data_IF_860513181957
#
_entry.id   IF_860513181957
#
_cell.length_a   1.000
_cell.length_b   1.000
_cell.length_c   1.000
_cell.angle_alpha   90.00
_cell.angle_beta   90.00
_cell.angle_gamma   90.00
#
_symmetry.space_group_name_H-M   'P 1'
#
loop_
_entity.id
_entity.type
_entity.pdbx_description
1 polymer ?
#
# COMPACT_ATOMS: atom_id res chain seq x y z
N UNK A 1 6.40 43.21 -28.92
CA UNK A 1 7.63 42.62 -27.93
C UNK A 1 7.23 40.73 -28.24
N UNK A 2 8.53 40.23 -27.87
CA UNK A 2 8.43 38.78 -28.17
C UNK A 2 8.52 38.33 -26.96
N UNK A 3 7.65 37.35 -26.08
CA UNK A 3 7.70 36.71 -24.53
C UNK A 3 8.67 36.21 -24.58
N UNK A 4 9.55 36.60 -23.43
CA UNK A 4 11.10 35.84 -23.03
C UNK A 4 11.08 34.58 -22.20
N UNK A 5 9.79 34.71 -21.65
CA UNK A 5 9.41 32.84 -21.44
C UNK A 5 7.86 33.07 -21.05
N UNK A 6 7.41 31.79 -21.39
CA UNK A 6 5.89 31.59 -21.58
C UNK A 6 5.79 29.94 -21.47
N UNK A 7 4.70 29.96 -20.04
CA UNK A 7 4.42 28.84 -19.68
C UNK A 7 2.81 28.26 -20.23
N UNK A 8 2.65 27.19 -20.61
CA UNK A 8 0.64 27.13 -20.41
C UNK A 8 0.82 25.49 -19.73
N UNK A 9 -0.46 25.92 -18.99
CA UNK A 9 -0.87 24.24 -18.44
C UNK A 9 -2.21 23.61 -18.91
N UNK A 10 -2.01 21.88 -18.99
CA UNK A 10 -3.33 21.43 -19.58
C UNK A 10 -3.71 20.82 -19.04
N UNK A 11 -5.09 20.65 -18.32
CA UNK A 11 -5.53 19.63 -17.54
C UNK A 11 -6.41 18.36 -18.33
N UNK A 12 -6.77 17.44 -18.12
CA UNK A 12 -7.78 16.27 -18.59
C UNK A 12 -8.87 16.84 -17.60
N UNK A 13 -9.70 15.86 -18.53
CA UNK A 13 -11.63 15.99 -17.27
C UNK A 13 -11.36 15.42 -16.33
N UNK A 14 -10.58 15.01 -15.66
CA UNK A 14 -10.27 14.81 -14.10
C UNK A 14 -9.71 16.30 -13.09
N UNK A 15 -9.39 16.87 -13.89
CA UNK A 15 -8.88 18.35 -13.56
C UNK A 15 -7.20 18.39 -13.32
N UNK A 16 -6.55 17.30 -14.04
CA UNK A 16 -5.25 16.67 -13.28
C UNK A 16 -4.06 17.03 -14.41
N UNK A 17 -3.09 17.46 -14.00
CA UNK A 17 -2.42 18.06 -14.80
C UNK A 17 -1.85 17.43 -16.31
N UNK A 18 -2.35 17.43 -17.29
CA UNK A 18 -1.77 16.98 -18.87
C UNK A 18 -1.33 16.87 -19.27
N UNK A 19 -0.42 18.43 -19.57
CA UNK A 19 0.88 18.59 -20.35
C UNK A 19 0.96 20.30 -19.94
N UNK A 20 2.52 20.50 -19.36
CA UNK A 20 3.10 21.55 -19.61
C UNK A 20 3.71 22.03 -20.87
N UNK A 21 3.04 23.13 -21.64
CA UNK A 21 3.99 23.83 -23.12
C UNK A 21 5.10 25.05 -22.27
N UNK A 22 6.34 24.31 -22.27
CA UNK A 22 7.36 25.47 -22.01
C UNK A 22 8.14 26.23 -22.88
N UNK A 23 8.22 27.40 -22.95
CA UNK A 23 8.86 28.19 -24.11
C UNK A 23 10.37 27.84 -23.74
N UNK A 24 10.60 27.26 -22.92
CA UNK A 24 12.16 27.76 -22.81
C UNK A 24 13.15 26.17 -22.35
N UNK A 25 11.77 25.23 -21.95
CA UNK A 25 12.32 23.83 -21.87
C UNK A 25 11.42 23.01 -22.75
N UNK A 26 10.73 23.32 -23.63
CA UNK A 26 10.04 22.27 -24.36
C UNK A 26 8.90 22.10 -23.74
N UNK A 27 7.89 20.84 -24.39
CA UNK A 27 7.09 20.32 -23.66
C UNK A 27 6.77 19.09 -22.58
N UNK A 28 6.04 19.13 -21.84
CA UNK A 28 6.18 18.20 -20.88
C UNK A 28 4.51 17.07 -20.84
N UNK A 29 4.53 16.15 -21.00
CA UNK A 29 3.04 15.38 -20.83
C UNK A 29 2.97 14.38 -19.82
N UNK A 30 2.01 14.58 -19.52
CA UNK A 30 2.18 13.48 -18.05
C UNK A 30 0.44 12.83 -18.37
N UNK A 31 0.59 11.06 -18.19
CA UNK A 31 -0.24 10.27 -17.89
C UNK A 31 -1.03 9.43 -16.67
N UNK A 32 -2.38 9.41 -16.65
CA UNK A 32 -2.49 9.18 -15.57
C UNK A 32 -3.90 7.64 -15.44
N UNK A 33 -3.67 7.16 -14.69
CA UNK A 33 -4.75 6.17 -14.63
C UNK A 33 -6.07 6.58 -13.66
N UNK A 34 -7.05 5.62 -14.17
CA UNK A 34 -8.40 6.00 -13.62
C UNK A 34 -8.57 6.37 -12.10
N UNK A 35 -7.60 6.25 -10.97
CA UNK A 35 -7.86 6.52 -9.84
C UNK A 35 -6.92 7.83 -9.51
N UNK A 36 -5.87 8.28 -10.64
CA UNK A 36 -4.79 9.02 -10.48
C UNK A 36 -3.58 9.29 -9.93
N UNK A 37 -3.27 7.96 -10.58
CA UNK A 37 -1.86 8.07 -10.23
C UNK A 37 -0.86 7.99 -11.32
N UNK A 38 -0.11 8.38 -11.38
CA UNK A 38 0.99 8.90 -12.79
C UNK A 38 1.58 8.02 -13.38
N UNK A 39 0.83 7.32 -14.42
CA UNK A 39 1.47 6.30 -15.31
C UNK A 39 2.58 6.94 -16.95
N UNK A 40 2.86 7.48 -16.40
CA UNK A 40 3.71 8.18 -17.74
C UNK A 40 3.84 9.98 -17.26
N UNK A 41 5.34 10.31 -17.69
CA UNK A 41 5.91 11.37 -17.70
C UNK A 41 7.14 11.62 -18.86
N UNK A 42 6.53 12.73 -19.83
CA UNK A 42 7.55 12.76 -21.02
C UNK A 42 8.17 14.13 -21.15
N UNK A 43 9.32 14.57 -21.46
CA UNK A 43 10.07 15.79 -21.11
C UNK A 43 10.81 15.29 -22.38
N UNK A 44 11.34 16.52 -22.63
CA UNK A 44 12.33 16.62 -23.67
C UNK A 44 13.23 15.75 -23.67
N UNK A 45 13.75 15.56 -22.84
CA UNK A 45 15.25 15.10 -22.21
C UNK A 45 15.00 13.48 -21.79
N UNK A 46 13.64 13.23 -21.26
CA UNK A 46 13.55 12.00 -20.83
C UNK A 46 11.70 11.51 -20.89
N UNK A 47 11.58 9.89 -21.26
CA UNK A 47 10.21 9.15 -21.04
C UNK A 47 10.50 8.18 -20.05
N UNK A 48 9.50 8.70 -18.68
CA UNK A 48 9.28 7.15 -17.99
C UNK A 48 7.90 6.94 -18.10
N UNK A 49 7.96 5.75 -18.03
CA UNK A 49 6.55 5.19 -17.62
C UNK A 49 6.44 4.20 -16.61
N UNK A 50 5.23 4.52 -15.62
CA UNK A 50 5.21 3.93 -14.33
C UNK A 50 3.96 2.77 -14.66
N UNK A 51 4.42 2.13 -13.82
CA UNK A 51 3.02 0.93 -13.94
C UNK A 51 2.88 0.93 -12.50
N UNK A 52 1.46 0.47 -12.07
CA UNK A 52 1.54 0.19 -10.63
C UNK A 52 0.11 -1.34 -10.58
N UNK A 53 0.63 -2.08 -9.84
CA UNK A 53 -0.52 -3.14 -9.29
C UNK A 53 -1.68 -2.64 -9.24
N UNK A 54 -2.89 -3.11 -8.61
CA UNK A 54 -4.17 -2.57 -8.48
C UNK A 54 -4.58 -2.07 -7.09
N UNK A 55 -3.62 -2.54 -6.32
CA UNK A 55 -2.69 -1.71 -4.67
C UNK A 55 -1.94 -0.61 -4.71
N UNK A 56 -1.59 -0.07 -5.67
CA UNK A 56 -0.98 1.31 -5.38
C UNK A 56 0.78 1.31 -5.61
N UNK A 57 1.51 -0.14 -5.95
CA UNK A 57 2.58 -0.49 -6.31
C UNK A 57 3.28 -0.28 -7.18
N UNK A 58 4.69 0.42 -7.61
CA UNK A 58 5.38 0.26 -8.98
C UNK A 58 5.34 -1.25 -9.64
N UNK A 59 4.46 -1.48 -10.90
CA UNK A 59 4.81 -2.85 -10.84
C UNK A 59 5.63 -2.65 -12.74
N UNK A 60 7.05 -2.75 -12.17
CA UNK A 60 7.84 -3.14 -13.48
C UNK A 60 8.99 -4.03 -12.75
N UNK A 61 8.78 -5.38 -12.17
CA UNK A 61 9.54 -5.83 -11.60
C UNK A 61 10.66 -6.37 -12.57
N UNK A 62 10.58 -6.29 -13.80
CA UNK A 62 12.02 -6.24 -14.80
C UNK A 62 13.34 -5.24 -14.62
N UNK A 63 12.33 -3.85 -14.41
CA UNK A 63 13.57 -2.95 -14.53
C UNK A 63 14.10 -2.85 -12.58
N UNK A 64 13.40 -3.89 -11.65
CA UNK A 64 13.72 -3.59 -10.73
C UNK A 64 15.05 -4.63 -10.51
N UNK A 65 16.17 -4.46 -9.71
CA UNK A 65 17.30 -5.42 -9.94
C UNK A 65 16.89 -6.40 -8.82
N UNK A 66 17.34 -7.24 -8.69
CA UNK A 66 16.68 -8.52 -7.52
C UNK A 66 17.97 -7.83 -6.40
N UNK A 67 16.99 -8.17 -5.11
CA UNK A 67 17.96 -7.45 -4.23
C UNK A 67 19.05 -8.09 -3.87
N UNK A 68 20.25 -7.97 -2.97
CA UNK A 68 21.65 -8.33 -2.77
C UNK A 68 21.44 -9.85 -2.60
N UNK A 69 22.25 -11.19 -2.94
CA UNK A 69 21.48 -12.36 -2.41
C UNK A 69 22.97 -12.36 -1.40
N UNK A 70 22.88 -13.17 -0.22
CA UNK A 70 24.06 -13.86 0.57
C UNK A 70 24.28 -12.78 1.38
N UNK A 71 23.24 -11.40 1.82
CA UNK A 71 23.19 -11.26 3.12
C UNK A 71 23.07 -11.88 4.45
N UNK A 72 24.12 -10.95 5.57
CA UNK A 72 23.64 -11.97 6.69
C UNK A 72 22.12 -11.82 6.87
N UNK A 73 21.62 -12.79 7.21
CA UNK A 73 19.76 -12.67 8.00
C UNK A 73 20.13 -12.53 8.98
N UNK A 74 19.17 -11.54 9.71
CA UNK A 74 18.31 -11.36 11.33
C UNK A 74 19.38 -12.47 11.98
N UNK A 75 19.26 -13.92 12.00
CA UNK A 75 18.89 -14.35 12.57
C UNK A 75 20.68 -15.50 12.35
N UNK A 76 21.12 -15.32 11.48
CA UNK A 76 22.91 -15.21 11.62
C UNK A 76 23.73 -14.39 12.28
N UNK A 77 23.49 -12.86 11.96
CA UNK A 77 23.72 -11.79 12.69
C UNK A 77 23.35 -12.09 13.84
N UNK A 78 22.58 -12.46 14.77
CA UNK A 78 21.80 -12.55 16.15
C UNK A 78 23.04 -14.10 16.69
N UNK A 79 23.10 -14.67 15.82
CA UNK A 79 24.02 -15.89 16.36
C UNK A 79 25.48 -15.83 16.25
N UNK A 80 25.67 -15.46 15.21
CA UNK A 80 26.87 -14.01 15.24
C UNK A 80 27.47 -13.24 16.60
N UNK A 81 27.03 -12.58 16.73
CA UNK A 81 27.15 -11.49 17.96
C UNK A 81 26.96 -12.15 19.51
N UNK A 82 26.29 -13.44 19.37
CA UNK A 82 26.07 -13.99 20.54
C UNK A 82 27.19 -14.92 20.86
N UNK A 83 27.76 -15.68 19.42
CA UNK A 83 28.93 -16.13 20.42
C UNK A 83 30.01 -15.39 19.94
N UNK A 84 30.17 -13.91 19.86
CA UNK A 84 31.11 -12.85 19.99
C UNK A 84 31.06 -12.30 21.44
N UNK A 85 29.81 -12.32 21.54
CA UNK A 85 29.80 -11.71 23.37
C UNK A 85 30.04 -12.96 24.07
N UNK A 86 29.74 -14.70 23.86
CA UNK A 86 30.28 -15.11 24.49
C UNK A 86 31.92 -15.41 24.77
N UNK A 87 32.42 -15.39 23.77
CA UNK A 87 34.15 -14.92 23.75
C UNK A 87 34.42 -13.96 24.74
N UNK A 88 33.83 -12.80 24.22
CA UNK A 88 34.08 -11.17 25.07
C UNK A 88 34.25 -11.94 26.81
N UNK A 89 33.03 -12.63 26.85
CA UNK A 89 33.03 -13.20 28.56
C UNK A 89 33.91 -14.14 29.17
N UNK A 90 34.36 -14.66 28.27
CA UNK A 90 35.71 -15.55 28.45
C UNK A 90 37.07 -14.89 28.56
N UNK A 91 37.22 -14.34 27.96
CA UNK A 91 38.40 -13.25 27.40
C UNK A 91 38.05 -12.61 28.83
N UNK A 92 37.56 -11.69 29.47
CA UNK A 92 37.19 -10.63 30.66
C UNK A 92 37.63 -11.56 31.74
N UNK A 93 37.13 -12.61 31.95
CA UNK A 93 37.21 -13.46 33.16
C UNK A 93 38.61 -14.08 33.03
N UNK A 94 39.33 -13.94 31.70
CA UNK A 94 40.97 -14.84 31.88
C UNK A 94 41.79 -13.43 32.33
N UNK A 95 41.51 -12.06 31.95
CA UNK A 95 41.86 -11.13 32.04
C UNK A 95 41.15 -9.92 32.87
N UNK A 96 40.90 -10.00 34.31
CA UNK A 96 39.99 -8.98 34.84
C UNK A 96 40.66 -7.45 34.84
N UNK A 97 39.84 -6.89 35.12
CA UNK A 97 39.99 -5.35 34.71
C UNK A 97 40.63 -4.73 33.24
N UNK A 98 40.72 -5.26 32.33
CA UNK A 98 40.84 -4.64 30.91
C UNK A 98 39.71 -5.47 30.12
N UNK A 99 39.49 -4.31 29.02
CA UNK A 99 38.63 -4.70 28.05
C UNK A 99 39.08 -5.55 26.73
N UNK A 100 37.96 -6.05 26.44
CA UNK A 100 38.26 -6.89 25.03
C UNK A 100 38.56 -5.44 24.01
N UNK A 101 39.36 -6.14 23.29
CA UNK A 101 39.41 -5.44 21.31
C UNK A 101 38.35 -5.02 21.45
N UNK A 102 37.81 -3.68 20.33
CA UNK A 102 36.66 -3.94 19.60
C UNK A 102 36.87 -4.70 18.76
N UNK A 103 36.29 -5.33 18.03
CA UNK A 103 35.67 -5.90 16.45
C UNK A 103 35.37 -5.17 15.53
N UNK A 104 36.22 -5.19 14.38
CA UNK A 104 35.82 -4.55 13.35
C UNK A 104 34.81 -5.43 12.64
N UNK A 105 33.13 -5.21 12.58
CA UNK A 105 32.15 -5.91 11.34
C UNK A 105 32.77 -5.81 10.08
N UNK A 106 33.53 -6.43 9.59
CA UNK A 106 33.84 -6.44 8.06
C UNK A 106 32.83 -6.87 7.20
N UNK A 107 31.84 -7.55 7.76
CA UNK A 107 30.56 -8.57 7.06
C UNK A 107 29.91 -7.59 6.87
N UNK A 108 29.08 -7.17 7.89
CA UNK A 108 28.03 -5.52 8.09
C UNK A 108 28.58 -4.57 7.29
N UNK A 109 29.77 -4.45 7.15
CA UNK A 109 30.32 -3.12 5.80
C UNK A 109 30.33 -3.86 4.72
N UNK A 110 30.42 -4.96 4.17
CA UNK A 110 30.27 -5.52 2.80
C UNK A 110 28.73 -5.81 2.63
N UNK A 111 27.61 -6.19 3.47
CA UNK A 111 26.50 -6.19 3.36
C UNK A 111 25.81 -4.80 3.02
N UNK A 112 26.23 -4.13 3.72
CA UNK A 112 25.67 -2.72 3.52
C UNK A 112 26.16 -1.86 1.98
N UNK A 113 27.45 -2.29 1.92
CA UNK A 113 28.40 -1.88 0.77
C UNK A 113 26.86 -2.41 -0.47
N UNK A 114 26.87 -3.39 -0.63
CA UNK A 114 25.69 -4.42 -1.69
C UNK A 114 24.79 -3.64 -1.62
N UNK A 115 23.85 -3.47 -0.73
CA UNK A 115 22.60 -2.69 -0.38
C UNK A 115 22.79 -1.29 -1.01
N UNK A 116 23.50 -0.68 -0.83
CA UNK A 116 24.28 0.67 -1.55
C UNK A 116 24.47 0.65 -2.89
N UNK A 117 24.97 -0.05 -3.32
CA UNK A 117 24.79 -0.78 -4.78
C UNK A 117 24.02 -0.87 -5.67
N UNK A 118 23.18 -1.70 -4.49
CA UNK A 118 21.78 -2.15 -5.54
C UNK A 118 20.52 -0.90 -5.48
N UNK A 119 20.61 -0.56 -4.13
CA UNK A 119 19.95 0.80 -4.26
C UNK A 119 20.36 2.24 -5.34
N UNK A 120 21.45 2.41 -5.59
CA UNK A 120 22.19 3.40 -6.57
C UNK A 120 21.79 2.52 -8.19
N UNK A 121 21.34 1.64 -8.09
CA UNK A 121 21.21 0.52 -9.47
C UNK A 121 19.39 0.46 -9.51
N UNK A 122 19.21 0.80 -8.47
CA UNK A 122 17.56 1.39 -8.68
C UNK A 122 17.17 2.31 -9.92
N UNK A 123 15.79 1.96 -10.45
CA UNK A 123 15.62 3.55 -11.41
C UNK A 123 15.49 4.33 -10.68
N UNK A 124 15.94 5.39 -11.59
CA UNK A 124 15.42 7.21 -10.51
C UNK A 124 14.25 7.09 -10.04
N UNK A 125 13.23 6.93 -10.74
CA UNK A 125 11.80 6.87 -10.47
C UNK A 125 11.66 6.21 -8.51
N UNK A 126 12.73 4.97 -8.38
CA UNK A 126 11.97 4.06 -7.79
C UNK A 126 13.29 5.02 -6.51
N UNK A 127 13.90 5.54 -6.20
CA UNK A 127 15.38 6.54 -5.36
C UNK A 127 14.99 7.83 -5.55
N UNK A 128 13.05 8.43 -6.05
CA UNK A 128 12.84 9.19 -5.37
C UNK A 128 11.42 9.06 -4.12
N UNK A 129 11.51 8.13 -3.70
CA UNK A 129 11.04 7.73 -2.77
C UNK A 129 10.67 8.60 -1.63
N UNK A 130 9.87 9.79 -1.56
CA UNK A 130 9.86 10.75 -0.73
C UNK A 130 10.30 10.40 0.87
N UNK A 131 11.58 10.81 1.54
CA UNK A 131 11.51 10.36 3.07
C UNK A 131 10.92 11.45 3.78
N UNK A 132 10.86 13.33 3.20
CA UNK A 132 10.32 13.87 4.10
C UNK A 132 10.32 15.24 2.64
N UNK A 133 8.77 16.10 2.66
CA UNK A 133 8.17 16.99 2.15
C UNK A 133 6.83 17.68 3.31
N UNK A 134 7.44 19.11 2.79
CA UNK A 134 6.68 19.77 3.53
C UNK A 134 6.41 19.59 5.21
N UNK A 135 7.42 18.88 6.10
CA UNK A 135 7.40 18.71 7.32
C UNK A 135 6.30 17.21 7.54
N UNK A 136 5.80 16.78 6.20
CA UNK A 136 5.73 15.47 6.11
C UNK A 136 6.52 14.30 6.17
N UNK A 137 6.86 13.22 6.96
CA UNK A 137 7.74 12.24 7.13
C UNK A 137 7.16 10.95 6.51
N UNK A 138 8.05 10.27 5.94
CA UNK A 138 7.70 9.15 5.01
C UNK A 138 8.45 7.41 5.10
N UNK A 139 8.14 6.39 5.32
CA UNK A 139 8.93 5.63 5.86
C UNK A 139 8.65 4.12 5.03
N UNK A 140 8.87 3.28 4.48
CA UNK A 140 9.00 2.62 3.49
C UNK A 140 9.98 0.57 4.16
N UNK A 141 9.25 -0.19 3.74
CA UNK A 141 9.82 -1.24 3.86
C UNK A 141 11.41 -1.45 3.16
N UNK A 142 11.51 -2.85 3.45
CA UNK A 142 12.47 -2.99 2.86
C UNK A 142 12.22 -3.37 1.19
N UNK A 143 11.05 -3.33 0.89
CA UNK A 143 10.47 -3.94 -0.43
C UNK A 143 9.39 -2.37 -1.19
N UNK A 144 10.07 -1.45 -0.59
CA UNK A 144 9.82 -0.18 -0.77
C UNK A 144 8.29 0.31 -0.39
N UNK A 145 7.32 -0.37 0.14
CA UNK A 145 6.23 0.15 0.15
C UNK A 145 5.54 1.12 0.93
N UNK A 146 5.23 2.11 1.45
CA UNK A 146 5.25 3.06 2.40
C UNK A 146 4.18 2.25 3.95
N UNK A 147 5.22 2.42 4.56
CA UNK A 147 4.52 1.75 6.21
C UNK A 147 4.17 2.60 7.16
N UNK A 148 4.71 4.06 6.85
CA UNK A 148 4.29 5.24 7.77
C UNK A 148 4.37 6.64 6.88
N UNK A 149 3.48 7.43 7.75
CA UNK A 149 3.21 8.89 7.11
C UNK A 149 2.98 9.70 8.40
N UNK A 150 3.96 10.80 8.41
CA UNK A 150 3.63 11.81 9.85
C UNK A 150 3.68 12.87 9.48
N UNK A 151 2.51 13.79 9.27
CA UNK A 151 2.50 15.19 9.18
C UNK A 151 2.76 16.37 9.87
N UNK A 152 3.06 17.21 9.60
CA UNK A 152 3.15 18.30 10.86
C UNK A 152 2.19 18.10 11.94
N UNK A 153 2.65 18.30 12.99
CA UNK A 153 1.42 18.36 13.99
C UNK A 153 1.33 17.05 14.79
N UNK A 154 1.88 15.87 14.21
CA UNK A 154 2.04 14.51 14.58
C UNK A 154 0.92 13.33 14.33
N UNK A 155 0.04 13.69 14.15
CA UNK A 155 -0.91 12.93 12.97
C UNK A 155 -0.30 11.97 11.98
N UNK A 156 -0.80 10.87 12.26
CA UNK A 156 0.61 9.53 11.79
C UNK A 156 -0.35 8.76 11.06
N UNK A 157 -0.07 8.30 9.64
CA UNK A 157 -0.84 6.85 9.29
C UNK A 157 0.45 5.61 9.13
N UNK A 158 -0.11 4.61 9.83
CA UNK A 158 0.38 3.64 9.76
C UNK A 158 -0.39 2.26 8.66
N UNK A 159 -0.11 2.16 7.47
CA UNK A 159 -0.28 1.06 6.39
C UNK A 159 0.51 -0.30 6.38
N UNK A 160 -0.61 -1.04 6.25
CA UNK A 160 0.01 -2.67 5.99
C UNK A 160 -0.28 -3.35 4.99
N UNK A 161 0.63 -3.92 4.09
CA UNK A 161 0.62 -4.77 2.79
C UNK A 161 0.20 -6.39 3.09
N UNK A 162 -0.15 -7.05 1.92
CA UNK A 162 -0.58 -8.19 2.28
C UNK A 162 0.82 -9.02 1.35
N UNK A 163 1.26 -10.22 1.01
CA UNK A 163 2.29 -10.80 0.78
C UNK A 163 2.17 -10.46 -1.04
N UNK A 164 1.02 -10.35 -1.41
CA UNK A 164 1.03 -9.65 -3.10
C UNK A 164 1.70 -7.63 -3.06
N UNK A 165 1.95 -7.38 -2.08
CA UNK A 165 2.36 -6.49 -2.23
C UNK A 165 1.13 -5.31 -1.58
N UNK A 166 -0.19 -6.18 -1.82
CA UNK A 166 -1.65 -5.20 -1.37
C UNK A 166 -1.56 -4.42 -0.50
N UNK A 167 -2.13 -2.85 -0.60
CA UNK A 167 -2.78 -2.18 0.94
C UNK A 167 -3.79 -2.80 1.51
N UNK A 168 -3.66 -3.81 2.06
CA UNK A 168 -4.69 -4.49 3.27
C UNK A 168 -5.06 -3.80 4.20
N UNK A 169 -4.40 -3.03 4.99
CA UNK A 169 -4.64 -1.53 6.20
C UNK A 169 -4.06 -0.09 5.92
N UNK A 170 -5.17 0.61 6.43
CA UNK A 170 -4.45 1.85 6.96
C UNK A 170 -5.19 2.28 8.27
N UNK A 171 -4.19 3.28 9.15
CA UNK A 171 -4.65 3.07 10.69
C UNK A 171 -4.28 4.51 10.59
N UNK A 172 -4.82 5.63 10.97
CA UNK A 172 -4.74 7.22 11.54
C UNK A 172 -4.78 7.01 12.64
N UNK A 173 -3.87 7.63 13.46
CA UNK A 173 -3.28 8.35 14.88
C UNK A 173 -3.19 9.87 15.24
N UNK A 174 -4.21 10.45 16.23
CA UNK A 174 -3.57 11.44 16.53
C UNK A 174 -2.37 12.04 16.92
N UNK A 175 -1.30 11.12 17.38
CA UNK A 175 -0.03 11.15 17.46
C UNK A 175 1.10 10.12 17.05
N UNK A 176 1.97 9.89 16.86
CA UNK A 176 2.79 8.68 16.14
C UNK A 176 2.98 7.90 17.93
N UNK A 177 2.37 6.53 17.15
CA UNK A 177 1.96 5.53 18.26
C UNK A 177 3.45 4.87 18.55
N UNK A 178 3.94 4.31 19.81
CA UNK A 178 5.18 3.38 19.86
C UNK A 178 4.89 1.94 19.39
N UNK A 179 5.66 1.33 19.14
CA UNK A 179 5.22 -0.16 18.35
C UNK A 179 4.62 -1.02 19.17
N UNK A 180 4.67 -0.67 21.00
CA UNK A 180 3.84 -1.07 21.87
C UNK A 180 2.69 -0.64 22.21
N UNK A 181 2.49 0.10 21.65
CA UNK A 181 1.03 0.80 21.53
C UNK A 181 -0.03 0.65 20.68
N UNK A 182 0.71 -0.13 19.58
CA UNK A 182 -0.93 -0.11 18.36
C UNK A 182 -0.60 -2.11 18.86
N UNK A 183 -1.94 -2.60 17.73
CA UNK A 183 -1.81 -4.20 17.64
C UNK A 183 0.08 -4.67 17.06
N UNK A 184 -0.36 -5.20 17.97
CA UNK A 184 1.51 -6.20 17.63
C UNK A 184 1.23 -7.83 17.76
N UNK A 185 2.16 -8.32 17.20
CA UNK A 185 2.55 -9.77 17.49
C UNK A 185 3.64 -10.00 17.87
N UNK A 186 3.70 -10.73 18.75
CA UNK A 186 4.68 -11.35 20.08
C UNK A 186 5.14 -12.35 20.14
N UNK A 187 6.11 -12.66 19.84
CA UNK A 187 6.78 -14.05 19.53
C UNK A 187 7.12 -14.91 21.21
N UNK A 188 6.66 -15.75 21.45
CA UNK A 188 6.54 -16.44 22.53
C UNK A 188 7.43 -17.84 22.60
N UNK A 189 7.99 -18.57 23.35
CA UNK A 189 7.60 -20.02 23.51
C UNK A 189 6.98 -20.81 22.55
N UNK A 190 5.69 -20.43 23.24
CA UNK A 190 4.31 -21.16 22.38
C UNK A 190 3.92 -20.77 21.15
N UNK A 191 4.32 -19.69 20.53
CA UNK A 191 4.32 -19.34 19.56
C UNK A 191 4.07 -17.87 19.28
N UNK A 192 3.41 -17.54 17.99
CA UNK A 192 2.86 -15.47 18.09
C UNK A 192 1.29 -15.93 18.98
N UNK A 193 1.68 -14.57 19.60
CA UNK A 193 0.85 -13.92 20.01
C UNK A 193 0.14 -12.70 19.97
N UNK A 194 -1.05 -12.32 19.41
CA UNK A 194 -1.83 -10.89 19.33
C UNK A 194 -2.25 -10.59 20.21
N UNK A 195 -1.04 -9.02 20.48
CA UNK A 195 -1.53 -7.99 21.68
C UNK A 195 -2.14 -6.83 21.54
N UNK A 196 -3.37 -6.63 21.77
CA UNK A 196 -4.60 -5.45 21.37
C UNK A 196 -3.55 -3.90 21.77
N UNK A 197 -3.18 -3.49 20.88
CA UNK A 197 -2.70 -1.79 21.17
C UNK A 197 -3.71 -1.13 22.52
N UNK A 198 -3.31 -0.49 23.30
CA UNK A 198 -3.61 0.97 24.15
C UNK A 198 -4.19 1.60 23.49
N UNK A 199 -3.30 2.27 21.91
CA UNK A 199 -3.88 3.30 21.45
C UNK A 199 -4.33 3.24 20.21
N UNK A 200 -5.88 3.47 20.17
CA UNK A 200 -6.87 3.27 19.10
C UNK A 200 -6.49 4.15 18.25
N UNK A 201 -6.65 3.27 16.44
CA UNK A 201 -6.71 4.71 15.38
C UNK A 201 -7.81 5.15 15.85
N UNK A 202 -8.19 6.81 15.38
CA UNK A 202 -9.08 7.71 14.79
C UNK A 202 -10.18 7.28 13.69
N UNK A 203 -9.17 6.46 12.81
CA UNK A 203 -9.85 5.79 11.61
C UNK A 203 -8.84 4.58 10.84
N UNK A 204 -9.91 3.45 10.87
CA UNK A 204 -8.84 2.17 10.31
C UNK A 204 -9.83 1.93 9.23
N UNK A 205 -9.02 1.62 8.00
CA UNK A 205 -9.42 1.47 6.62
C UNK A 205 -8.74 -0.13 6.52
N UNK A 206 -9.83 -0.62 5.81
CA UNK A 206 -9.61 -2.07 5.81
C UNK A 206 -10.19 -2.75 4.38
N UNK A 207 -9.15 -3.11 3.32
CA UNK A 207 -9.65 -3.41 2.06
C UNK A 207 -8.96 -5.24 2.00
N UNK A 208 -9.92 -5.14 0.88
CA UNK A 208 -10.23 -7.19 0.10
C UNK A 208 -10.00 -7.12 -0.72
N UNK A 209 -9.21 -7.69 -1.68
CA UNK A 209 -9.04 -8.28 -3.20
C UNK A 209 -9.60 -9.55 -3.04
N UNK A 210 -10.10 -9.96 -4.33
CA UNK A 210 -9.83 -11.13 -4.99
C UNK A 210 -8.92 -11.78 -5.58
N UNK A 211 -9.14 -13.12 -5.93
CA UNK A 211 -7.62 -14.02 -6.57
C UNK A 211 -7.13 -12.92 -7.70
N UNK A 212 -7.84 -11.92 -8.23
CA UNK A 212 -7.01 -11.51 -9.45
C UNK A 212 -6.74 -9.99 -9.29
N UNK A 213 -6.67 -9.83 -7.91
CA UNK A 213 -6.22 -8.50 -7.52
C UNK A 213 -7.25 -7.33 -7.14
N UNK A 214 -8.30 -7.47 -7.74
CA UNK A 214 -9.33 -6.76 -7.66
C UNK A 214 -9.87 -6.17 -6.17
N UNK A 215 -10.07 -4.69 -5.92
CA UNK A 215 -10.44 -4.75 -5.14
C UNK A 215 -11.95 -5.14 -4.66
N UNK A 216 -12.27 -5.74 -3.31
CA UNK A 216 -14.12 -6.46 -2.76
C UNK A 216 -14.49 -5.31 -2.38
N UNK A 217 -13.89 -5.16 -1.29
CA UNK A 217 -14.22 -4.60 -0.22
C UNK A 217 -13.26 -3.38 -0.07
N UNK A 218 -13.70 -2.35 0.99
CA UNK A 218 -13.41 -1.18 1.82
C UNK A 218 -14.41 -0.85 2.85
N UNK A 219 -13.76 -1.33 3.77
CA UNK A 219 -14.31 -0.68 5.23
C UNK A 219 -13.30 0.68 5.62
N UNK A 220 -14.43 1.36 6.28
CA UNK A 220 -13.81 2.65 6.85
C UNK A 220 -14.26 2.79 8.30
N UNK A 221 -13.41 2.39 9.14
CA UNK A 221 -14.17 2.35 10.94
C UNK A 221 -13.66 3.55 11.09
N UNK A 222 -14.38 4.34 12.04
CA UNK A 222 -13.80 5.73 12.68
C UNK A 222 -14.33 5.50 14.06
N UNK A 223 -13.51 6.46 14.72
CA UNK A 223 -13.89 6.86 16.19
C UNK A 223 -14.94 6.99 16.37
N UNK A 224 -15.56 6.20 17.21
CA UNK A 224 -16.89 5.78 17.70
C UNK A 224 -17.70 4.59 17.41
N UNK A 225 -16.32 3.69 16.15
CA UNK A 225 -17.36 2.41 16.25
C UNK A 225 -18.65 2.44 14.73
N UNK A 226 -18.67 3.31 14.66
CA UNK A 226 -19.11 3.10 12.59
C UNK A 226 -18.55 2.52 11.76
N UNK A 227 -18.90 1.58 11.32
CA UNK A 227 -18.22 1.32 9.85
C UNK A 227 -18.82 2.01 8.43
N UNK A 228 -17.96 2.89 7.77
CA UNK A 228 -18.70 2.59 6.27
C UNK A 228 -18.23 1.81 5.38
N UNK A 229 -18.89 1.24 4.51
CA UNK A 229 -18.61 -0.06 3.78
C UNK A 229 -18.81 0.49 2.41
N UNK A 230 -17.40 0.16 1.27
CA UNK A 230 -17.98 0.14 0.02
C UNK A 230 -17.94 -1.38 -0.50
N UNK A 231 -18.19 -1.85 -1.46
CA UNK A 231 -18.34 -3.03 -1.92
C UNK A 231 -18.53 -3.27 -3.46
N UNK A 232 -17.61 -3.53 -3.91
CA UNK A 232 -17.07 -3.46 -5.51
C UNK A 232 -17.05 -4.76 -6.19
N UNK A 233 -17.88 -4.23 -7.01
CA UNK A 233 -18.51 -5.42 -8.32
C UNK A 233 -18.02 -5.07 -9.24
N UNK A 234 -17.63 -6.37 -10.17
CA UNK A 234 -16.16 -6.34 -11.51
C UNK A 234 -17.55 -7.52 -12.31
N UNK A 235 -17.14 -6.40 -13.57
CA UNK A 235 -17.17 -7.87 -14.97
C UNK A 235 -15.85 -7.26 -15.50
N UNK A 236 -15.35 -8.57 -15.75
CA UNK A 236 -13.69 -9.48 -15.84
C UNK A 236 -13.03 -8.02 -15.47
N UNK A 237 -12.27 -7.22 -15.99
CA UNK A 237 -11.49 -6.17 -15.31
C UNK A 237 -12.12 -5.30 -15.32
N UNK A 238 -13.51 -4.76 -15.37
CA UNK A 238 -13.71 -3.83 -15.79
C UNK A 238 -14.71 -3.54 -14.61
N UNK A 239 -14.64 -2.42 -13.47
CA UNK A 239 -15.13 -2.33 -12.34
C UNK A 239 -16.68 -1.45 -12.71
N UNK A 240 -17.75 -2.75 -12.40
CA UNK A 240 -18.96 -2.19 -12.34
C UNK A 240 -19.69 -1.26 -11.57
N UNK A 241 -19.49 -1.89 -10.98
CA UNK A 241 -20.47 -0.78 -9.11
C UNK A 241 -19.84 -0.56 -8.05
N UNK A 242 -20.30 0.02 -7.67
CA UNK A 242 -19.98 0.81 -6.02
C UNK A 242 -20.70 0.60 -5.36
N UNK A 243 -21.28 0.11 -3.94
CA UNK A 243 -21.94 0.32 -3.30
C UNK A 243 -21.55 0.69 -1.80
N UNK A 244 -22.13 1.83 -1.61
CA UNK A 244 -22.19 2.52 -0.52
C UNK A 244 -22.64 1.92 0.86
N UNK A 245 -22.46 1.75 1.93
CA UNK A 245 -23.38 1.15 3.17
C UNK A 245 -22.47 1.69 4.67
N UNK A 246 -23.96 1.91 5.28
CA UNK A 246 -23.03 2.43 6.88
C UNK A 246 -23.51 1.02 7.97
N UNK A 247 -22.85 1.04 8.71
CA UNK A 247 -23.27 0.05 9.97
C UNK A 247 -22.84 0.80 10.77
N UNK A 248 -23.85 1.16 11.73
CA UNK A 248 -24.00 1.92 13.34
C UNK A 248 -23.19 1.15 14.16
N UNK A 249 -22.39 1.86 14.95
CA UNK A 249 -21.49 1.19 16.19
C UNK A 249 -22.14 0.29 16.77
N UNK A 250 -21.93 -1.03 17.16
CA UNK A 250 -22.46 -2.28 17.40
C UNK A 250 -22.67 -1.26 19.18
N UNK A 251 -24.32 -1.81 19.19
CA UNK A 251 -25.18 -1.52 20.17
C UNK A 251 -24.78 -2.80 21.27
N UNK A 252 -24.92 -2.70 22.71
CA UNK A 252 -24.38 -4.24 23.22
C UNK A 252 -25.49 -5.11 23.19
N UNK A 253 -26.31 -5.33 21.85
CA UNK A 253 -27.03 -6.42 22.19
C UNK A 253 -26.74 -7.17 20.14
N UNK A 254 -26.00 -6.58 19.17
CA UNK A 254 -26.19 -7.08 18.36
C UNK A 254 -25.15 -7.88 17.59
N UNK A 255 -24.49 -9.54 18.27
CA UNK A 255 -23.61 -10.22 18.00
C UNK A 255 -24.74 -10.86 16.54
N UNK A 256 -25.33 -10.75 15.84
CA UNK A 256 -25.73 -10.77 14.81
C UNK A 256 -24.79 -11.88 13.97
N UNK A 257 -25.43 -13.09 13.69
CA UNK A 257 -24.68 -14.46 13.24
C UNK A 257 -23.91 -13.14 11.64
N UNK A 258 -22.73 -14.01 11.12
CA UNK A 258 -22.07 -13.23 10.09
C UNK A 258 -22.99 -14.40 8.66
N UNK A 259 -23.69 -14.30 8.38
CA UNK A 259 -24.10 -14.85 7.31
C UNK A 259 -23.39 -14.55 5.70
N UNK A 260 -22.31 -15.35 5.96
CA UNK A 260 -21.42 -14.85 4.64
C UNK A 260 -22.16 -16.53 3.95
N UNK A 261 -23.15 -15.75 3.06
CA UNK A 261 -23.49 -16.89 1.82
C UNK A 261 -22.60 -16.72 0.41
N UNK A 262 -22.05 -17.73 0.47
CA UNK A 262 -21.13 -18.09 -0.14
C UNK A 262 -21.62 -17.89 -1.86
N UNK A 263 -20.81 -16.70 -2.63
CA UNK A 263 -20.68 -15.84 -3.84
C UNK A 263 -21.12 -16.89 -5.05
N UNK A 264 -22.16 -16.65 -5.53
CA UNK A 264 -22.80 -18.03 -6.37
C UNK A 264 -22.34 -17.19 -7.62
N UNK A 265 -21.07 -17.28 -8.28
CA UNK A 265 -20.45 -16.94 -9.49
C UNK A 265 -21.58 -17.71 -11.00
N UNK A 266 -22.06 -17.04 -11.35
CA UNK A 266 -22.78 -17.37 -12.85
C UNK A 266 -22.10 -17.18 -13.62
N UNK A 267 -22.02 -17.66 -14.67
CA UNK A 267 -20.82 -17.51 -16.17
C UNK A 267 -21.60 -17.49 -17.23
N UNK A 268 -21.46 -16.73 -17.91
CA UNK A 268 -21.78 -15.76 -19.25
C UNK A 268 -22.65 -17.31 -20.21
N UNK A 269 -21.59 -18.13 -20.23
CA UNK A 269 -22.26 -19.57 -20.48
C UNK A 269 -22.27 -20.61 -19.65
N UNK A 270 -23.59 -21.17 -18.76
CA UNK A 270 -23.61 -22.10 -18.14
C UNK A 270 -22.99 -23.47 -18.20
N UNK A 271 -22.57 -23.75 -19.42
CA UNK A 271 -22.62 -24.94 -20.06
C UNK A 271 -20.52 -25.14 -20.37
N UNK A 272 -20.34 -24.08 -20.22
CA UNK A 272 -18.56 -23.94 -20.46
C UNK A 272 -17.90 -23.59 -19.34
N UNK A 273 -17.39 -24.62 -18.22
CA UNK A 273 -16.79 -24.45 -17.26
C UNK A 273 -15.35 -23.25 -17.38
N UNK A 274 -14.96 -22.96 -18.28
CA UNK A 274 -13.91 -21.83 -18.14
C UNK A 274 -14.87 -20.29 -19.17
N UNK A 275 -16.14 -19.99 -19.18
CA UNK A 275 -16.57 -19.03 -19.50
C UNK A 275 -16.24 -17.74 -18.49
N UNK A 276 -16.31 -16.77 -18.62
CA UNK A 276 -16.05 -15.68 -17.88
C UNK A 276 -17.62 -15.36 -17.15
N UNK A 277 -17.39 -14.98 -15.87
CA UNK A 277 -18.45 -14.98 -15.03
C UNK A 277 -19.21 -13.46 -15.22
N UNK A 278 -20.31 -13.54 -15.09
CA UNK A 278 -21.50 -12.51 -15.83
C UNK A 278 -21.07 -11.28 -14.26
N UNK A 279 -20.81 -10.38 -14.86
CA UNK A 279 -20.88 -9.22 -14.05
C UNK A 279 -22.63 -9.08 -12.85
N UNK A 280 -22.25 -9.42 -11.22
CA UNK A 280 -23.60 -9.65 -10.68
C UNK A 280 -23.46 -9.01 -9.57
N UNK A 281 -24.21 -8.40 -8.75
CA UNK A 281 -24.86 -8.29 -7.77
C UNK A 281 -24.61 -8.95 -6.61
N UNK A 282 -23.24 -9.10 -5.93
CA UNK A 282 -22.84 -10.47 -5.24
C UNK A 282 -22.16 -9.64 -3.77
N UNK A 283 -23.47 -9.60 -3.02
CA UNK A 283 -23.41 -9.26 -1.34
C UNK A 283 -24.50 -9.87 -0.61
N UNK A 284 -24.49 -10.18 0.69
CA UNK A 284 -25.49 -11.09 1.44
C UNK A 284 -25.67 -9.86 2.60
N UNK A 285 -25.71 -8.31 2.32
CA UNK A 285 -25.23 -7.52 3.10
C UNK A 285 -27.11 -7.32 3.58
N UNK A 286 -27.68 -7.70 4.42
CA UNK A 286 -28.91 -7.28 4.77
C UNK A 286 -29.47 -6.25 5.35
N UNK A 287 -30.52 -5.22 5.27
CA UNK A 287 -30.78 -4.25 5.30
C UNK A 287 -31.35 -4.00 6.92
N UNK A 288 -31.30 -5.14 7.82
CA UNK A 288 -31.23 -4.22 9.39
C UNK A 288 -29.87 -4.00 9.65
N UNK A 289 -28.53 -4.21 9.16
CA UNK A 289 -27.37 -3.77 10.23
C UNK A 289 -26.70 -2.75 8.99
N UNK A 290 -26.72 -3.09 7.79
CA UNK A 290 -26.04 -2.31 7.06
C UNK A 290 -27.09 -1.10 6.19
N UNK A 291 -26.66 0.15 6.39
CA UNK A 291 -27.93 1.09 5.92
C UNK A 291 -26.96 1.17 4.78
N UNK A 292 -28.02 0.93 3.37
CA UNK A 292 -27.29 1.41 2.24
C UNK A 292 -27.48 2.93 2.25
N UNK A 293 -26.36 3.84 1.38
CA UNK A 293 -26.18 5.16 1.44
C UNK A 293 -26.27 5.75 0.00
N UNK A 294 -25.59 4.89 -0.78
CA UNK A 294 -25.74 5.38 -2.34
C UNK A 294 -24.46 4.18 -3.50
N UNK A 295 -25.13 4.36 -4.71
CA UNK A 295 -24.34 3.75 -5.12
C UNK A 295 -23.56 4.28 -6.63
N UNK A 296 -22.46 3.55 -7.28
CA UNK A 296 -22.17 4.20 -8.25
C UNK A 296 -21.94 3.15 -9.83
N UNK A 297 -22.62 3.10 -10.69
CA UNK A 297 -22.33 2.55 -12.14
C UNK A 297 -21.58 2.80 -12.69
N UNK A 298 -20.73 1.91 -13.45
CA UNK A 298 -20.20 2.74 -14.18
C UNK A 298 -20.24 1.77 -15.45
N UNK A 299 -20.19 2.65 -16.86
CA UNK A 299 -20.71 2.36 -18.27
C UNK A 299 -18.93 2.74 -19.46
N UNK A 300 -18.81 1.81 -19.61
CA UNK A 300 -17.94 1.71 -20.77
C UNK A 300 -17.63 1.53 -22.46
N UNK A 301 -17.38 1.70 -22.93
CA UNK A 301 -17.69 1.41 -24.42
C UNK A 301 -17.18 0.00 -24.82
N UNK A 302 -18.27 -0.05 -25.90
CA UNK A 302 -18.22 -1.78 -26.04
C UNK A 302 -16.97 -2.10 -26.78
N UNK A 303 -16.85 -3.19 -25.53
CA UNK A 303 -15.15 -3.97 -25.80
C UNK A 303 -14.06 -3.20 -25.47
N UNK A 304 -14.11 -2.39 -24.70
CA UNK A 304 -13.05 -1.52 -24.59
C UNK A 304 -12.83 -1.30 -22.65
N UNK A 305 -11.83 -0.67 -22.36
CA UNK A 305 -11.46 -0.04 -20.87
C UNK A 305 -12.08 1.29 -20.53
N UNK A 306 -12.57 2.08 -22.35
CA UNK A 306 -12.78 3.49 -22.00
C UNK A 306 -13.86 3.59 -20.90
N UNK A 307 -13.64 4.42 -20.08
CA UNK A 307 -15.05 4.40 -19.33
C UNK A 307 -15.81 5.90 -19.73
N UNK A 308 -17.53 5.50 -20.01
CA UNK A 308 -17.76 6.44 -20.74
C UNK A 308 -18.96 7.27 -20.29
N UNK A 309 -19.44 7.06 -18.66
CA UNK A 309 -20.19 7.39 -17.52
C UNK A 309 -19.87 7.02 -16.70
N UNK A 310 -19.55 7.79 -15.76
CA UNK A 310 -20.27 7.13 -13.90
C UNK A 310 -21.47 7.62 -13.67
N UNK A 311 -22.50 6.82 -13.39
CA UNK A 311 -23.92 7.32 -12.36
C UNK A 311 -24.03 7.00 -11.51
N UNK A 312 -23.67 7.87 -10.21
CA UNK A 312 -24.41 7.91 -9.20
C UNK A 312 -25.90 8.11 -8.62
N UNK A 313 -26.35 7.18 -7.67
CA UNK A 313 -27.28 7.00 -7.11
C UNK A 313 -27.16 7.33 -5.63
#
# INVERSE_FOLDING_TARGET
HERLAERRLRYDAAGQLARIDDRTRGASEYGYDPVGRLLKAVTPELTEIFAFDPAGNPVDPAKIPPYPDGLETEHERTARYAREAAEDAEWMRAHPGQKPFSRHDARGVQDRKKVEAWRKSLPTWLDNVMGEYLGVAYEYDAQGNLVRRREPGGLTWLYGWDAAGRLKEARRYARPPAAHEVDHQVRTANGVRFVTGKVQPEVSVRLRYDAFGRRTLKEVERAGGGIDRTVFTWDGDLMLLEERFHEAPAGRRDEGRRTYGGVRLVREDPDDAYALPVAQRQHTLGAGRYQWQAAAVYLYEPGTFVPLARLDE
#
